data_IF_728424129995
#
_entry.id   IF_728424129995
#
_cell.length_a   1.000
_cell.length_b   1.000
_cell.length_c   1.000
_cell.angle_alpha   90.00
_cell.angle_beta   90.00
_cell.angle_gamma   90.00
#
_symmetry.space_group_name_H-M   'P 1'
#
loop_
_entity.id
_entity.type
_entity.pdbx_description
1 polymer ?
#
# COMPACT_ATOMS: atom_id res chain seq x y z
N UNK A 1 27.41 4.06 6.63
CA UNK A 1 26.20 4.66 6.15
C UNK A 1 24.85 4.02 6.62
N UNK A 2 23.91 4.93 7.13
CA UNK A 2 23.28 4.49 8.59
C UNK A 2 21.89 4.90 8.47
N UNK A 3 20.97 3.97 7.55
CA UNK A 3 19.28 4.63 7.08
C UNK A 3 18.81 2.97 7.16
N UNK A 4 18.79 2.55 8.41
CA UNK A 4 18.06 1.03 8.84
C UNK A 4 16.83 1.40 10.71
N UNK A 5 17.12 2.60 10.72
CA UNK A 5 16.12 2.78 12.25
C UNK A 5 14.65 3.14 11.63
N UNK A 6 13.76 2.53 12.18
CA UNK A 6 12.26 2.90 12.40
C UNK A 6 11.61 3.09 11.02
N UNK A 7 11.81 2.01 10.47
CA UNK A 7 10.03 1.21 9.73
C UNK A 7 9.23 0.41 11.29
N UNK A 8 8.75 1.37 11.97
CA UNK A 8 7.56 1.15 12.67
C UNK A 8 6.59 0.49 11.74
N UNK A 9 6.15 -0.91 11.82
CA UNK A 9 5.24 -1.95 10.92
C UNK A 9 4.47 -0.76 10.85
N UNK A 10 3.92 -0.07 9.78
CA UNK A 10 2.40 0.68 9.42
C UNK A 10 1.91 -0.73 8.73
N UNK A 11 0.39 -0.88 9.73
CA UNK A 11 -0.10 -1.29 9.34
C UNK A 11 -1.33 -0.61 8.74
N UNK A 12 -1.51 -0.71 7.14
CA UNK A 12 -2.76 0.06 6.64
C UNK A 12 -4.46 -0.15 7.49
N UNK A 13 -4.37 -1.33 7.63
CA UNK A 13 -5.74 -2.08 7.90
C UNK A 13 -5.67 -1.37 9.54
N UNK A 14 -4.71 -1.13 10.34
CA UNK A 14 -5.13 -0.88 11.20
C UNK A 14 -5.61 0.47 11.45
N UNK A 15 -4.66 1.56 10.85
CA UNK A 15 -4.63 2.93 10.58
C UNK A 15 -5.67 3.05 9.98
N UNK A 16 -6.65 2.57 9.12
CA UNK A 16 -7.98 2.69 8.77
C UNK A 16 -8.91 2.62 9.57
N UNK A 17 -8.92 1.66 10.14
CA UNK A 17 -9.75 1.45 11.07
C UNK A 17 -9.84 2.62 12.50
N UNK A 18 -8.43 2.84 12.56
CA UNK A 18 -8.76 4.01 14.15
C UNK A 18 -9.03 5.39 13.39
N UNK A 19 -8.79 5.50 12.00
CA UNK A 19 -9.89 6.87 11.35
C UNK A 19 -10.61 6.69 11.26
N UNK A 20 -11.52 5.60 11.40
CA UNK A 20 -12.82 5.55 10.58
C UNK A 20 -13.98 6.39 11.88
N UNK A 21 -13.47 6.27 13.60
CA UNK A 21 -14.42 7.25 14.23
C UNK A 21 -13.83 8.81 13.95
N UNK A 22 -12.85 9.08 13.68
CA UNK A 22 -12.70 10.73 13.46
C UNK A 22 -13.27 10.85 12.37
N UNK A 23 -13.25 10.29 10.77
CA UNK A 23 -14.24 10.62 9.98
C UNK A 23 -15.46 10.68 10.42
N UNK A 24 -16.38 10.28 10.68
CA UNK A 24 -17.62 10.16 11.59
C UNK A 24 -17.75 11.28 12.29
N UNK A 25 -16.63 11.80 13.22
CA UNK A 25 -17.01 12.70 14.17
C UNK A 25 -16.86 14.25 13.37
N UNK A 26 -15.69 14.34 12.32
CA UNK A 26 -15.41 15.05 11.47
C UNK A 26 -16.48 15.72 10.55
N UNK A 27 -17.36 14.70 9.99
CA UNK A 27 -18.30 14.63 9.07
C UNK A 27 -19.46 15.31 10.15
N UNK A 28 -20.13 15.29 11.12
CA UNK A 28 -20.92 15.50 12.12
C UNK A 28 -20.36 16.94 12.36
N UNK A 29 -19.70 17.55 12.38
CA UNK A 29 -18.75 18.42 12.72
C UNK A 29 -19.37 19.23 11.91
N UNK A 30 -18.62 19.23 10.42
CA UNK A 30 -19.25 19.97 9.02
C UNK A 30 -20.27 19.79 9.17
N UNK A 31 -21.64 18.81 9.45
CA UNK A 31 -23.08 19.50 9.06
C UNK A 31 -23.41 20.07 10.05
N UNK A 32 -23.15 20.10 11.62
CA UNK A 32 -22.89 21.19 12.48
C UNK A 32 -22.41 22.33 12.21
N UNK A 33 -21.05 23.02 11.38
CA UNK A 33 -20.81 24.33 10.90
C UNK A 33 -21.48 24.22 10.42
N UNK A 34 -21.84 23.57 9.19
CA UNK A 34 -22.61 24.48 7.65
C UNK A 34 -23.94 24.71 8.27
N UNK A 35 -24.70 24.14 9.55
CA UNK A 35 -26.14 24.23 9.41
C UNK A 35 -26.01 25.79 10.09
N UNK A 36 -25.09 25.82 11.53
CA UNK A 36 -24.89 27.44 12.27
C UNK A 36 -24.43 28.18 10.71
N UNK A 37 -23.58 28.29 9.66
CA UNK A 37 -23.45 29.00 9.16
C UNK A 37 -24.83 29.48 8.41
N UNK A 38 -26.05 28.40 7.84
CA UNK A 38 -26.92 28.99 7.16
C UNK A 38 -27.85 29.46 7.87
N UNK A 39 -28.30 29.24 9.16
CA UNK A 39 -28.94 29.78 10.21
C UNK A 39 -28.40 31.25 10.16
N UNK A 40 -26.96 31.64 10.35
CA UNK A 40 -26.89 32.70 10.57
C UNK A 40 -26.70 33.89 9.40
N UNK A 41 -26.57 33.32 7.86
CA UNK A 41 -26.79 34.23 7.16
C UNK A 41 -28.66 34.18 6.96
N UNK A 42 -29.36 33.51 6.91
CA UNK A 42 -30.40 33.60 7.16
C UNK A 42 -31.09 34.52 8.23
N UNK A 43 -30.54 34.29 9.44
CA UNK A 43 -30.81 35.60 10.10
C UNK A 43 -30.58 37.19 9.87
N UNK A 44 -28.89 37.11 9.03
CA UNK A 44 -28.97 38.65 8.24
C UNK A 44 -29.78 38.96 6.88
N UNK A 45 -30.19 38.19 6.46
CA UNK A 45 -30.82 38.62 5.51
C UNK A 45 -31.99 38.74 6.08
N UNK A 46 -32.80 38.38 7.01
CA UNK A 46 -34.16 38.75 7.96
C UNK A 46 -34.12 39.89 8.46
N UNK A 47 -32.12 40.85 8.53
CA UNK A 47 -32.34 42.13 9.41
C UNK A 47 -32.25 41.73 10.90
N UNK A 48 -32.06 40.40 11.59
CA UNK A 48 -31.95 40.21 12.75
C UNK A 48 -30.11 40.63 13.23
N UNK A 49 -30.81 41.01 14.61
CA UNK A 49 -28.87 41.48 14.60
C UNK A 49 -27.85 40.47 15.01
N UNK A 50 -26.88 40.77 14.50
CA UNK A 50 -26.20 39.19 14.14
C UNK A 50 -25.74 39.05 15.62
N UNK A 51 -25.67 37.66 16.01
CA UNK A 51 -24.89 37.16 17.47
C UNK A 51 -23.16 37.65 17.47
N UNK A 52 -22.99 38.30 18.54
CA UNK A 52 -21.69 38.29 18.29
C UNK A 52 -20.69 36.88 18.74
N UNK A 53 -21.41 36.01 18.70
CA UNK A 53 -20.62 34.50 18.62
C UNK A 53 -19.83 34.59 17.39
N UNK A 54 -18.69 34.25 16.86
CA UNK A 54 -18.16 33.75 15.75
C UNK A 54 -18.45 32.53 15.33
N UNK A 55 -19.06 32.40 14.04
CA UNK A 55 -19.41 30.99 14.09
C UNK A 55 -17.82 30.30 13.22
N UNK A 56 -17.71 29.16 13.43
CA UNK A 56 -16.32 28.63 12.71
C UNK A 56 -17.06 28.28 10.98
N UNK A 57 -15.67 29.00 10.73
CA UNK A 57 -15.83 29.18 8.86
C UNK A 57 -16.09 27.26 8.65
N UNK A 58 -17.20 27.00 7.28
CA UNK A 58 -17.16 25.62 6.95
C UNK A 58 -15.94 25.37 6.20
N UNK A 59 -15.16 26.34 5.32
CA UNK A 59 -14.43 25.59 4.42
C UNK A 59 -12.53 24.97 5.55
N UNK A 60 -12.88 25.37 6.89
CA UNK A 60 -12.09 24.65 7.93
C UNK A 60 -12.22 23.06 8.19
N UNK A 61 -13.65 23.03 8.17
CA UNK A 61 -14.49 22.22 8.66
C UNK A 61 -14.50 21.24 7.60
N UNK A 62 -14.71 21.13 6.00
CA UNK A 62 -14.90 20.59 4.98
C UNK A 62 -12.96 20.38 4.83
N UNK A 63 -12.05 21.10 4.69
CA UNK A 63 -11.01 20.38 4.73
C UNK A 63 -10.36 19.54 6.02
N UNK A 64 -10.40 19.55 6.86
CA UNK A 64 -10.64 18.76 7.88
C UNK A 64 -10.95 17.25 7.52
N UNK A 65 -12.57 17.42 6.84
CA UNK A 65 -12.87 16.45 6.73
C UNK A 65 -12.68 15.30 5.44
N UNK A 66 -11.95 16.46 4.52
CA UNK A 66 -11.19 15.53 2.93
C UNK A 66 -10.16 15.32 3.31
N UNK A 67 -9.37 15.78 4.22
CA UNK A 67 -7.44 15.52 4.46
C UNK A 67 -8.03 13.79 5.48
N UNK A 68 -9.00 13.85 6.28
CA UNK A 68 -9.31 12.20 6.54
C UNK A 68 -9.79 11.19 5.29
N UNK A 69 -10.81 12.04 4.41
CA UNK A 69 -10.85 10.92 3.24
C UNK A 69 -9.50 10.56 2.50
N UNK A 70 -8.55 11.40 2.34
CA UNK A 70 -6.99 11.46 1.59
C UNK A 70 -6.60 10.25 2.20
N UNK A 71 -6.40 10.65 3.31
CA UNK A 71 -5.81 9.53 4.45
C UNK A 71 -6.14 7.85 4.48
N UNK A 72 -7.56 7.87 4.46
CA UNK A 72 -8.33 6.88 4.60
C UNK A 72 -7.93 6.01 3.02
N UNK A 73 -8.22 6.68 2.09
CA UNK A 73 -7.89 6.26 0.90
C UNK A 73 -6.53 6.01 0.54
N UNK A 74 -5.41 6.12 1.08
CA UNK A 74 -4.31 6.20 1.14
C UNK A 74 -4.20 4.86 2.50
N UNK A 75 -4.78 4.48 3.07
CA UNK A 75 -4.47 3.20 3.75
C UNK A 75 -5.34 2.19 2.68
N UNK A 76 -6.32 2.51 2.52
CA UNK A 76 -7.01 1.66 1.67
C UNK A 76 -6.00 1.13 0.25
N UNK A 77 -5.57 1.97 -0.78
CA UNK A 77 -4.87 1.63 -1.90
C UNK A 77 -3.43 0.99 -1.06
N UNK A 78 -2.99 1.05 0.17
CA UNK A 78 -1.97 0.37 0.26
C UNK A 78 -2.02 -1.06 0.90
N UNK A 79 -3.06 -1.07 1.35
CA UNK A 79 -3.58 -2.20 2.33
C UNK A 79 -3.70 -3.09 1.12
N UNK A 80 -4.80 -2.67 -0.32
CA UNK A 80 -4.94 -3.51 -1.24
C UNK A 80 -3.46 -4.16 -2.54
N UNK A 81 -2.47 -3.19 -2.31
CA UNK A 81 -0.91 -2.87 -2.60
C UNK A 81 -0.56 -4.51 -2.14
N UNK A 82 -0.39 -4.41 -0.72
CA UNK A 82 -0.26 -5.30 0.18
C UNK A 82 -0.48 -6.34 0.20
N UNK A 83 -2.08 -6.62 -0.16
CA UNK A 83 -2.64 -7.71 -0.30
C UNK A 83 -2.22 -8.80 -2.06
N UNK A 84 -1.67 -7.73 -2.79
CA UNK A 84 -1.23 -7.92 -4.07
C UNK A 84 -0.40 -8.74 -4.10
N UNK A 85 0.45 -7.89 -3.17
CA UNK A 85 1.72 -8.67 -3.15
C UNK A 85 1.95 -9.91 -2.22
N UNK A 86 0.98 -9.94 -1.29
CA UNK A 86 1.18 -11.16 -0.92
C UNK A 86 0.77 -12.58 -1.34
N UNK A 87 -0.40 -12.30 -2.59
CA UNK A 87 -0.91 -13.39 -3.77
C UNK A 87 0.23 -13.60 -4.59
N UNK A 88 1.18 -12.43 -4.94
CA UNK A 88 2.26 -12.75 -5.50
C UNK A 88 3.21 -13.52 -5.15
N UNK A 89 3.51 -12.87 -3.81
CA UNK A 89 4.66 -13.88 -3.08
C UNK A 89 4.62 -14.92 -2.58
N UNK A 90 3.20 -15.31 -2.71
CA UNK A 90 2.70 -17.07 -2.27
C UNK A 90 2.80 -17.90 -3.58
N UNK A 91 2.52 -16.89 -5.04
CA UNK A 91 2.71 -17.72 -6.10
C UNK A 91 4.04 -17.62 -6.66
N UNK A 92 4.92 -17.06 -6.39
CA UNK A 92 6.03 -17.06 -6.92
C UNK A 92 7.36 -16.93 -6.10
N UNK A 93 7.11 -16.89 -4.81
CA UNK A 93 8.40 -17.08 -3.62
C UNK A 93 7.70 -17.63 -2.54
N UNK A 94 7.16 -18.85 -2.59
CA UNK A 94 6.37 -19.93 -1.71
C UNK A 94 7.54 -19.22 -0.02
N UNK A 95 8.58 -19.03 0.21
CA UNK A 95 8.65 -19.18 1.66
C UNK A 95 9.41 -17.39 1.43
N UNK A 96 9.48 -16.94 3.13
CA UNK A 96 9.81 -15.75 3.57
C UNK A 96 11.59 -16.35 3.59
N UNK A 97 12.90 -15.91 3.30
CA UNK A 97 13.92 -15.96 3.82
C UNK A 97 14.27 -15.54 4.87
N UNK A 98 14.77 -15.94 6.24
CA UNK A 98 14.69 -15.12 7.17
C UNK A 98 16.06 -14.20 7.54
N UNK A 99 14.98 -13.14 7.41
CA UNK A 99 15.97 -11.61 7.56
C UNK A 99 16.60 -11.75 9.57
N UNK A 100 17.91 -11.65 8.86
CA UNK A 100 18.11 -12.12 10.27
C UNK A 100 18.76 -10.99 11.49
N UNK A 101 17.79 -10.14 11.83
CA UNK A 101 17.62 -9.29 12.52
C UNK A 101 16.78 -9.28 14.15
N UNK A 102 16.36 -10.26 14.00
CA UNK A 102 15.87 -10.41 15.69
C UNK A 102 15.83 -11.81 16.20
N UNK A 103 16.92 -11.85 17.45
CA UNK A 103 17.06 -12.84 17.83
C UNK A 103 16.02 -13.88 18.82
N UNK A 104 14.90 -12.94 19.33
CA UNK A 104 13.86 -13.58 19.96
C UNK A 104 12.49 -13.97 19.69
N UNK A 105 12.18 -13.82 18.07
CA UNK A 105 10.72 -14.69 17.29
C UNK A 105 11.57 -15.73 17.24
N UNK A 106 10.45 -16.39 18.14
CA UNK A 106 10.20 -17.94 17.41
C UNK A 106 9.85 -18.35 16.37
N UNK A 107 10.91 -18.77 15.35
CA UNK A 107 11.15 -18.80 14.02
C UNK A 107 9.80 -19.90 13.83
N UNK A 108 9.04 -19.81 13.77
CA UNK A 108 7.66 -20.79 13.44
C UNK A 108 7.45 -21.24 11.72
N UNK A 109 7.81 -20.34 10.93
CA UNK A 109 7.79 -20.72 9.79
C UNK A 109 9.33 -20.12 8.76
N UNK A 110 10.42 -20.52 9.37
CA UNK A 110 11.74 -21.02 8.47
C UNK A 110 11.32 -22.41 7.76
N UNK A 111 11.56 -21.72 6.68
CA UNK A 111 11.17 -23.39 5.46
C UNK A 111 12.33 -24.53 5.36
N UNK A 112 12.09 -25.43 5.89
CA UNK A 112 13.01 -26.64 5.76
C UNK A 112 14.18 -26.37 5.14
N UNK A 113 15.40 -26.52 5.11
CA UNK A 113 16.71 -26.65 4.32
C UNK A 113 16.23 -27.69 2.59
N UNK A 114 15.69 -28.81 3.12
CA UNK A 114 15.32 -29.41 1.99
C UNK A 114 14.41 -28.82 1.21
N UNK A 115 13.13 -28.24 1.69
CA UNK A 115 12.35 -27.39 0.57
C UNK A 115 13.20 -26.27 -0.21
N UNK A 116 14.00 -25.64 0.96
CA UNK A 116 14.63 -24.25 0.33
C UNK A 116 15.77 -24.85 -0.88
N UNK A 117 16.39 -26.22 -0.55
CA UNK A 117 16.90 -26.24 -1.97
C UNK A 117 16.72 -27.42 -2.69
N UNK A 118 15.03 -27.44 -2.82
CA UNK A 118 14.03 -27.96 -3.86
C UNK A 118 13.47 -26.33 -4.91
N UNK A 119 13.55 -25.51 -3.95
CA UNK A 119 13.20 -23.97 -4.36
C UNK A 119 13.84 -23.27 -5.20
N UNK A 120 15.87 -23.54 -4.63
CA UNK A 120 16.81 -22.57 -5.48
C UNK A 120 16.63 -23.30 -6.69
N UNK A 121 16.99 -25.45 -6.68
CA UNK A 121 16.89 -25.70 -8.01
C UNK A 121 15.96 -25.51 -8.95
N UNK A 122 14.95 -25.15 -8.59
CA UNK A 122 13.32 -24.34 -9.56
C UNK A 122 13.99 -23.07 -10.11
N UNK A 123 14.33 -22.32 -9.30
CA UNK A 123 14.81 -21.44 -9.52
C UNK A 123 15.82 -21.17 -10.69
N UNK A 124 17.06 -21.98 -10.26
CA UNK A 124 17.99 -22.52 -11.16
C UNK A 124 17.73 -22.78 -12.41
N UNK A 125 16.65 -23.11 -12.42
CA UNK A 125 15.87 -24.38 -13.96
C UNK A 125 15.26 -22.99 -14.80
N UNK A 126 14.57 -22.13 -13.88
CA UNK A 126 13.87 -21.30 -14.70
C UNK A 126 14.70 -20.42 -15.27
N UNK A 127 15.60 -19.61 -14.60
CA UNK A 127 16.73 -18.43 -14.99
C UNK A 127 17.77 -19.41 -16.09
N UNK A 128 17.60 -20.56 -16.19
CA UNK A 128 18.43 -21.42 -17.47
C UNK A 128 17.50 -21.79 -18.01
N UNK A 129 16.11 -21.77 -18.17
CA UNK A 129 15.07 -21.48 -19.44
C UNK A 129 15.28 -20.60 -19.67
N UNK A 130 15.22 -19.47 -19.16
CA UNK A 130 14.60 -17.96 -20.06
C UNK A 130 16.43 -17.76 -20.29
N UNK A 131 17.24 -18.03 -19.86
CA UNK A 131 18.42 -17.94 -20.84
C UNK A 131 18.53 -18.44 -21.91
N UNK A 132 18.00 -19.65 -21.83
CA UNK A 132 18.06 -20.65 -22.83
C UNK A 132 17.45 -19.85 -24.27
N UNK A 133 15.78 -19.41 -23.86
CA UNK A 133 15.12 -18.86 -24.97
C UNK A 133 16.26 -17.61 -25.46
N UNK A 134 16.39 -16.39 -24.38
CA UNK A 134 17.01 -15.39 -24.74
C UNK A 134 18.02 -15.96 -26.03
N UNK A 135 19.18 -16.68 -25.71
CA UNK A 135 20.06 -17.22 -26.47
C UNK A 135 19.97 -17.72 -27.83
N UNK A 136 18.83 -18.45 -27.70
CA UNK A 136 18.12 -19.06 -28.93
C UNK A 136 17.52 -17.38 -29.94
N UNK A 137 16.77 -17.09 -29.54
CA UNK A 137 16.45 -15.20 -29.97
C UNK A 137 17.52 -14.75 -30.39
N UNK A 138 18.29 -14.54 -29.64
CA UNK A 138 19.41 -13.94 -30.20
C UNK A 138 20.36 -14.38 -31.33
N UNK A 139 20.58 -15.43 -31.39
CA UNK A 139 20.93 -16.42 -32.57
C UNK A 139 20.45 -15.80 -33.70
N UNK A 140 19.27 -16.66 -33.79
CA UNK A 140 18.65 -16.31 -34.50
C UNK A 140 18.24 -14.91 -35.39
N UNK A 141 18.88 -13.92 -34.59
CA UNK A 141 18.47 -12.52 -34.63
C UNK A 141 20.25 -12.04 -35.40
N UNK A 142 21.20 -12.51 -34.72
CA UNK A 142 22.98 -12.90 -35.36
C UNK A 142 22.77 -13.40 -36.63
N UNK A 143 21.87 -14.43 -36.90
CA UNK A 143 22.19 -15.50 -38.36
C UNK A 143 23.28 -16.27 -37.48
N UNK A 144 24.06 -16.49 -36.45
CA UNK A 144 24.64 -17.56 -36.09
C UNK A 144 23.71 -18.77 -35.63
N UNK A 145 23.13 -18.95 -36.56
CA UNK A 145 22.82 -21.00 -36.62
C UNK A 145 23.85 -21.95 -37.23
N UNK A 146 24.77 -22.49 -35.79
CA UNK A 146 25.51 -23.50 -36.19
C UNK A 146 24.99 -24.35 -37.78
N UNK A 147 25.60 -24.31 -38.79
CA UNK A 147 25.12 -24.98 -39.99
C UNK A 147 24.87 -26.55 -39.93
N UNK A 148 23.43 -27.12 -39.67
CA UNK A 148 23.73 -28.39 -39.86
C UNK A 148 24.22 -29.14 -41.41
N UNK A 149 24.97 -29.75 -41.37
CA UNK A 149 25.71 -30.66 -42.37
C UNK A 149 24.76 -30.97 -42.82
N UNK A 150 24.81 -30.64 -44.67
CA UNK A 150 24.36 -31.42 -45.77
C UNK A 150 25.71 -31.75 -45.94
N UNK A 151 25.24 -33.47 -46.16
CA UNK A 151 26.48 -34.36 -47.21
C UNK A 151 27.83 -34.38 -46.63
#
# INVERSE_FOLDING_TARGET
MQLAAQAQDFDPVQRFRLLLPQLKESLQNLMKVAAQNFVQNTSIDSGQKISEVPVQRVDKSLEEFYALCDQLELCLRLAYECLSQSFDSAKHSPTLVPTATKPDAVQAESLPYTQYLSMIKSQISCAKDIHNALLECSNKITGKMPSQGAL
#
